data_IF_368603881357
#
_entry.id   IF_368603881357
#
_cell.length_a   1.000
_cell.length_b   1.000
_cell.length_c   1.000
_cell.angle_alpha   90.00
_cell.angle_beta   90.00
_cell.angle_gamma   90.00
#
_symmetry.space_group_name_H-M   'P 1'
#
loop_
_entity.id
_entity.type
_entity.pdbx_description
1 polymer ?
#
# COMPACT_ATOMS: atom_id res chain seq x y z
N UNK A 1 6.93 -3.73 -16.40
CA UNK A 1 7.08 -2.55 -15.01
C UNK A 1 7.85 -3.54 -14.02
N UNK A 2 7.53 -4.70 -13.67
CA UNK A 2 8.18 -5.41 -12.78
C UNK A 2 9.63 -5.37 -12.79
N UNK A 3 10.11 -5.44 -13.51
CA UNK A 3 11.45 -5.40 -13.85
C UNK A 3 12.34 -4.05 -13.79
N UNK A 4 11.07 -3.33 -14.00
CA UNK A 4 11.93 -1.41 -14.21
C UNK A 4 11.80 -1.14 -12.41
N UNK A 5 11.16 -1.52 -12.04
CA UNK A 5 10.94 -1.40 -10.31
C UNK A 5 12.32 -1.96 -10.08
N UNK A 6 12.38 -3.17 -10.42
CA UNK A 6 13.19 -3.68 -9.95
C UNK A 6 14.86 -3.23 -10.33
N UNK A 7 15.18 -2.79 -11.32
CA UNK A 7 16.47 -1.78 -11.63
C UNK A 7 16.70 -0.84 -10.90
N UNK A 8 15.65 0.06 -10.92
CA UNK A 8 15.55 0.96 -10.69
C UNK A 8 15.72 0.83 -8.47
N UNK A 9 15.24 -0.06 -7.87
CA UNK A 9 15.71 -0.22 -6.48
C UNK A 9 17.45 -1.09 -6.58
N UNK A 10 17.42 -1.57 -7.31
CA UNK A 10 19.19 -2.31 -7.65
C UNK A 10 20.02 -0.60 -7.52
N UNK A 11 19.26 0.18 -8.97
CA UNK A 11 20.43 1.17 -9.06
C UNK A 11 20.77 1.78 -7.59
N UNK A 12 19.16 2.24 -6.74
CA UNK A 12 19.41 2.97 -5.68
C UNK A 12 20.27 2.59 -4.68
N UNK A 13 19.82 0.78 -4.39
CA UNK A 13 21.28 0.70 -3.29
C UNK A 13 22.27 0.49 -3.89
N UNK A 14 23.21 0.54 -5.09
CA UNK A 14 24.54 0.17 -5.62
C UNK A 14 24.72 2.05 -5.63
N UNK A 15 24.29 3.17 -5.90
CA UNK A 15 24.76 4.41 -5.51
C UNK A 15 24.62 4.39 -4.05
N UNK A 16 23.86 3.48 -3.18
CA UNK A 16 23.97 4.09 -1.42
C UNK A 16 25.20 3.26 -1.51
N UNK A 17 25.32 2.08 -1.48
CA UNK A 17 27.09 1.39 -1.45
C UNK A 17 28.36 2.05 -1.90
N UNK A 18 27.93 2.82 -3.13
CA UNK A 18 29.33 3.65 -3.70
C UNK A 18 29.09 5.06 -2.49
N UNK A 19 28.24 5.87 -1.95
CA UNK A 19 28.13 6.67 -1.43
C UNK A 19 28.76 6.57 0.27
N UNK A 20 28.67 4.98 0.63
CA UNK A 20 29.04 4.56 2.28
C UNK A 20 30.44 4.57 1.82
N UNK A 21 30.59 3.59 0.60
CA UNK A 21 32.25 3.39 0.71
C UNK A 21 33.05 4.46 0.43
N UNK A 22 32.57 5.71 -0.52
CA UNK A 22 33.29 6.96 -0.61
C UNK A 22 33.12 7.59 0.89
N UNK A 23 32.71 8.04 1.42
CA UNK A 23 32.23 8.23 2.59
C UNK A 23 32.78 8.01 3.62
N UNK A 24 33.15 6.77 4.04
CA UNK A 24 33.60 6.07 4.58
C UNK A 24 34.83 6.43 5.75
N UNK A 25 35.48 7.22 5.44
CA UNK A 25 36.83 8.15 6.54
C UNK A 25 35.65 9.29 7.00
N UNK A 26 34.44 9.47 6.23
CA UNK A 26 34.03 10.55 7.38
C UNK A 26 33.00 10.27 8.12
N UNK A 27 32.55 8.85 7.84
CA UNK A 27 31.76 7.88 8.56
C UNK A 27 31.73 7.65 9.50
N UNK A 28 33.18 7.10 9.65
CA UNK A 28 33.98 6.75 10.74
C UNK A 28 34.56 7.78 12.19
N UNK A 29 33.77 9.29 11.85
CA UNK A 29 34.25 10.41 12.55
C UNK A 29 33.34 9.91 13.93
N UNK A 30 33.12 10.64 15.22
CA UNK A 30 32.23 10.52 16.08
C UNK A 30 32.14 11.33 16.43
N UNK A 31 30.35 11.40 16.18
CA UNK A 31 29.85 12.59 16.47
C UNK A 31 29.27 12.75 17.84
N UNK A 32 29.20 14.01 18.42
CA UNK A 32 29.15 14.51 19.67
C UNK A 32 27.92 14.91 19.95
N UNK A 33 26.60 14.24 20.14
CA UNK A 33 25.29 15.38 20.35
C UNK A 33 25.11 16.31 21.83
N UNK A 34 25.55 17.75 21.16
CA UNK A 34 25.14 18.49 22.84
C UNK A 34 23.84 19.15 22.71
N UNK A 35 22.82 18.61 23.10
CA UNK A 35 21.33 18.98 23.75
C UNK A 35 22.21 20.61 24.68
N UNK A 36 21.92 21.65 24.47
CA UNK A 36 22.15 22.84 24.92
C UNK A 36 20.75 23.14 25.54
N UNK A 37 19.95 22.68 26.48
CA UNK A 37 18.61 23.68 26.75
C UNK A 37 19.34 24.70 27.69
N UNK A 38 18.33 25.33 28.20
CA UNK A 38 18.76 27.32 28.51
C UNK A 38 19.48 26.94 30.09
N UNK A 39 19.00 25.48 30.66
CA UNK A 39 18.84 25.41 32.17
C UNK A 39 20.19 24.15 32.23
N UNK A 40 19.78 22.89 31.25
CA UNK A 40 20.66 21.53 31.63
C UNK A 40 21.42 21.97 30.14
N UNK A 41 22.92 21.52 29.91
CA UNK A 41 23.56 20.55 28.74
C UNK A 41 23.58 19.04 28.97
N UNK A 42 23.19 18.41 27.76
CA UNK A 42 23.41 17.00 27.84
C UNK A 42 24.64 16.80 26.90
N UNK A 43 24.85 15.95 27.19
CA UNK A 43 26.15 16.02 26.03
C UNK A 43 26.16 14.02 25.98
N UNK A 44 25.81 13.27 24.86
CA UNK A 44 25.53 12.27 24.66
C UNK A 44 27.40 11.76 24.76
N UNK A 45 27.44 10.14 24.73
CA UNK A 45 29.00 9.72 24.36
C UNK A 45 28.83 9.49 23.02
N UNK A 46 30.38 9.92 23.04
CA UNK A 46 30.92 9.53 21.28
C UNK A 46 30.29 8.58 20.15
N UNK A 47 29.35 8.88 19.37
CA UNK A 47 29.12 7.84 18.70
C UNK A 47 29.45 7.70 17.04
N UNK A 48 29.99 7.08 16.65
CA UNK A 48 30.26 6.46 15.30
C UNK A 48 29.32 7.00 14.26
N UNK A 49 28.94 8.03 12.84
CA UNK A 49 28.00 8.58 12.69
C UNK A 49 27.56 6.93 11.69
N UNK A 50 28.42 6.16 11.27
CA UNK A 50 28.14 4.77 10.89
C UNK A 50 26.54 4.12 11.65
N UNK A 51 27.09 3.98 12.82
CA UNK A 51 25.93 3.68 13.82
C UNK A 51 24.87 4.59 13.73
N UNK A 52 24.88 5.85 14.12
CA UNK A 52 23.75 6.69 13.40
C UNK A 52 22.68 6.43 11.96
N UNK A 53 23.54 5.92 11.12
CA UNK A 53 23.30 6.05 10.00
C UNK A 53 22.59 4.72 9.57
N UNK A 54 22.95 4.05 10.52
CA UNK A 54 22.53 2.35 10.27
C UNK A 54 21.05 2.59 11.17
N UNK A 55 21.03 2.82 12.24
CA UNK A 55 19.62 3.45 13.13
C UNK A 55 19.01 3.93 12.47
N UNK A 56 19.27 5.39 11.43
CA UNK A 56 18.08 6.09 10.88
C UNK A 56 17.37 4.85 9.49
N UNK A 57 18.27 4.84 9.00
CA UNK A 57 18.40 3.64 7.94
C UNK A 57 17.17 2.77 8.61
N UNK A 58 17.58 2.15 9.44
CA UNK A 58 16.22 0.64 9.99
C UNK A 58 15.71 1.48 10.24
N UNK A 59 14.87 2.48 11.13
CA UNK A 59 14.16 3.50 11.58
C UNK A 59 13.27 3.20 9.74
N UNK A 60 13.90 3.86 9.30
CA UNK A 60 13.51 3.90 7.81
C UNK A 60 12.37 2.80 7.07
N UNK A 61 13.17 1.98 7.00
CA UNK A 61 12.69 0.39 6.79
C UNK A 61 11.42 -0.10 7.77
N UNK A 62 11.77 0.36 8.87
CA UNK A 62 10.62 -0.44 9.63
C UNK A 62 9.29 0.55 9.99
N UNK A 63 9.57 2.11 9.05
CA UNK A 63 7.98 2.64 9.13
C UNK A 63 7.50 2.56 7.96
N UNK A 64 8.45 2.71 7.15
CA UNK A 64 7.93 1.90 5.41
C UNK A 64 6.94 0.50 5.63
N UNK A 65 7.99 -0.30 6.08
CA UNK A 65 7.45 -1.68 6.48
C UNK A 65 6.38 -1.90 7.32
N UNK A 66 6.05 -1.33 8.16
CA UNK A 66 5.16 -1.13 9.26
C UNK A 66 3.17 -0.37 8.44
N UNK A 67 3.88 0.74 7.65
CA UNK A 67 2.66 1.63 6.95
C UNK A 67 2.31 0.67 5.56
N UNK A 68 3.39 -0.45 4.99
CA UNK A 68 2.58 -1.24 4.17
C UNK A 68 2.03 -2.41 4.83
N UNK A 69 2.25 -2.71 5.97
CA UNK A 69 1.92 -4.01 6.28
C UNK A 69 0.12 -3.63 6.82
N UNK A 70 0.01 -2.09 7.47
CA UNK A 70 -0.91 -1.75 7.55
C UNK A 70 -2.24 -1.47 6.36
N UNK A 71 -1.42 -0.99 5.55
CA UNK A 71 -1.95 -1.20 4.38
C UNK A 71 -2.98 -2.00 3.85
N UNK A 72 -1.53 -3.42 3.99
CA UNK A 72 -1.99 -4.62 3.54
C UNK A 72 -3.55 -5.53 3.86
N UNK A 73 -3.01 -4.84 5.33
CA UNK A 73 -4.60 -5.41 6.64
C UNK A 73 -5.64 -4.77 6.12
N UNK A 74 -5.83 -2.73 5.37
CA UNK A 74 -6.70 -2.73 5.26
C UNK A 74 -7.71 -3.02 4.30
N UNK A 75 -6.41 -3.43 3.14
CA UNK A 75 -6.73 -3.58 1.84
C UNK A 75 -7.53 -5.25 1.50
N UNK A 76 -6.71 -6.46 2.80
CA UNK A 76 -7.17 -7.69 2.59
C UNK A 76 -9.06 -7.33 3.39
N UNK A 77 -9.44 -6.61 3.96
CA UNK A 77 -10.45 -6.51 4.41
C UNK A 77 -11.47 -5.60 4.04
N UNK A 78 -11.25 -4.77 2.77
CA UNK A 78 -11.89 -4.60 1.62
C UNK A 78 -12.05 -5.36 0.77
N UNK A 79 -11.40 -6.27 0.56
CA UNK A 79 -11.87 -7.59 -0.20
C UNK A 79 -12.53 -8.49 -0.38
N UNK A 80 -12.91 -8.69 1.14
CA UNK A 80 -13.78 -9.55 1.84
C UNK A 80 -15.10 -9.29 1.20
N UNK A 81 -15.32 -7.65 1.98
CA UNK A 81 -16.23 -6.74 1.77
C UNK A 81 -16.88 -6.74 0.14
N UNK A 82 -15.99 -6.91 -0.51
CA UNK A 82 -16.49 -6.36 -1.69
C UNK A 82 -16.37 -7.73 -2.80
N UNK A 83 -16.14 -8.66 -2.07
CA UNK A 83 -16.85 -10.16 -2.33
C UNK A 83 -18.08 -10.74 -2.56
N UNK A 84 -18.17 -10.26 -1.02
CA UNK A 84 -19.48 -10.26 -0.28
C UNK A 84 -20.69 -9.59 -0.80
N UNK A 85 -20.59 -8.13 -1.25
CA UNK A 85 -21.49 -7.90 -1.98
C UNK A 85 -21.47 -7.89 -3.26
N UNK A 86 -20.48 -8.76 -3.95
CA UNK A 86 -20.87 -9.50 -5.47
C UNK A 86 -21.58 -10.72 -5.63
N UNK A 87 -21.17 -11.54 -4.51
CA UNK A 87 -21.90 -12.49 -4.02
C UNK A 87 -23.49 -12.22 -4.05
N UNK A 88 -23.91 -10.89 -2.88
CA UNK A 88 -25.22 -10.67 -3.27
C UNK A 88 -26.08 -10.13 -4.08
N UNK A 89 -25.33 -9.21 -4.36
CA UNK A 89 -25.77 -8.73 -5.80
C UNK A 89 -26.07 -9.55 -7.40
N UNK A 90 -25.24 -10.56 -7.16
CA UNK A 90 -25.31 -11.63 -8.03
C UNK A 90 -26.46 -12.56 -7.74
N UNK A 91 -26.71 -13.08 -6.72
CA UNK A 91 -27.89 -13.67 -6.34
C UNK A 91 -29.30 -12.62 -5.64
N UNK A 92 -29.42 -11.34 -5.72
CA UNK A 92 -30.15 -10.57 -6.26
C UNK A 92 -30.74 -10.93 -7.96
N UNK A 93 -29.93 -10.30 -8.97
CA UNK A 93 -29.95 -10.48 -9.74
C UNK A 93 -30.52 -11.86 -10.79
N UNK A 94 -29.83 -13.20 -9.58
CA UNK A 94 -30.89 -14.28 -9.73
C UNK A 94 -32.15 -14.92 -9.78
N UNK A 95 -32.93 -13.85 -8.41
CA UNK A 95 -34.10 -13.95 -8.15
C UNK A 95 -34.85 -12.69 -8.67
N UNK A 96 -34.33 -11.79 -9.29
CA UNK A 96 -35.22 -11.08 -10.04
C UNK A 96 -35.23 -11.60 -11.96
N UNK A 97 -34.42 -12.63 -12.15
CA UNK A 97 -34.46 -12.62 -13.37
C UNK A 97 -35.41 -13.70 -13.24
N UNK A 98 -36.15 -14.72 -13.07
CA UNK A 98 -37.16 -15.64 -12.92
C UNK A 98 -38.14 -14.71 -12.98
N UNK A 99 -38.26 -13.61 -12.33
CA UNK A 99 -39.33 -12.91 -12.30
C UNK A 99 -39.41 -11.93 -13.42
N UNK A 100 -38.95 -11.50 -14.25
CA UNK A 100 -38.88 -10.88 -15.75
C UNK A 100 -39.49 -12.01 -16.70
N UNK A 101 -38.89 -13.55 -16.56
CA UNK A 101 -39.52 -14.22 -17.53
C UNK A 101 -41.01 -14.53 -17.33
N UNK A 102 -41.83 -14.72 -15.97
CA UNK A 102 -42.84 -14.81 -15.89
C UNK A 102 -44.00 -13.22 -16.46
N UNK A 103 -43.62 -12.38 -17.50
CA UNK A 103 -44.68 -11.44 -17.76
C UNK A 103 -44.56 -12.08 -19.55
N UNK A 104 -46.17 -12.50 -19.19
CA UNK A 104 -46.36 -13.15 -21.04
C UNK A 104 -45.79 -12.26 -22.16
N UNK A 105 -45.44 -12.89 -23.26
CA UNK A 105 -45.45 -12.04 -24.41
C UNK A 105 -46.57 -11.36 -24.51
N UNK A 106 -46.24 -9.94 -24.63
CA UNK A 106 -46.92 -8.89 -25.01
C UNK A 106 -46.74 -8.68 -26.62
N UNK A 107 -47.62 -10.10 -27.15
CA UNK A 107 -47.91 -10.46 -28.63
C UNK A 107 -49.48 -10.69 -28.90
N UNK A 108 -50.72 -10.46 -27.97
CA UNK A 108 -51.88 -10.41 -28.32
C UNK A 108 -52.58 -9.31 -28.36
N UNK A 109 -52.26 -8.12 -28.20
CA UNK A 109 -53.06 -6.80 -28.50
C UNK A 109 -53.12 -6.37 -29.56
N UNK A 110 -53.04 -7.22 -30.52
CA UNK A 110 -52.44 -6.48 -32.13
C UNK A 110 -53.53 -7.11 -33.66
N UNK A 111 -54.59 -8.16 -32.70
CA UNK A 111 -55.41 -8.78 -33.76
C UNK A 111 -56.63 -8.51 -33.62
N UNK A 112 -57.07 -7.27 -33.61
CA UNK A 112 -57.94 -6.18 -34.16
C UNK A 112 -58.90 -6.87 -35.27
N UNK A 113 -60.52 -6.87 -34.48
CA UNK A 113 -61.47 -6.78 -35.85
C UNK A 113 -61.30 -7.54 -36.93
N UNK A 114 -61.72 -8.76 -36.92
CA UNK A 114 -62.31 -9.52 -38.17
C UNK A 114 -63.14 -10.86 -37.66
N UNK A 115 -64.44 -10.69 -37.29
CA UNK A 115 -65.58 -11.65 -37.08
C UNK A 115 -67.20 -10.62 -36.61
N UNK A 116 -67.25 -10.18 -37.74
CA UNK A 116 -68.83 -9.67 -36.85
C UNK A 116 -69.77 -9.99 -38.92
#
# INVERSE_FOLDING_TARGET
MRLVKVVLVLLVLFIGFLLVRQNHDVLTQTAQFKLNLYIISFQSAPHSLWVLLTFALFLGIFGTGLYTLLGLLKQRQANRQLRHDLEVLKSEIQTIKPKTESTPPISQAADLSQSI
#
